data_IF_253342249494
#
_entry.id   IF_253342249494
#
_cell.length_a   1.000
_cell.length_b   1.000
_cell.length_c   1.000
_cell.angle_alpha   90.00
_cell.angle_beta   90.00
_cell.angle_gamma   90.00
#
_symmetry.space_group_name_H-M   'P 1'
#
loop_
_entity.id
_entity.type
_entity.pdbx_description
1 polymer ?
#
# COMPACT_ATOMS: atom_id res chain seq x y z
N UNK A 1 7.13 -6.09 -29.15
CA UNK A 1 8.59 -5.62 -28.52
C UNK A 1 8.14 -6.51 -26.82
N UNK A 2 8.17 -6.01 -25.66
CA UNK A 2 7.09 -6.91 -24.97
C UNK A 2 7.35 -8.01 -24.46
N UNK A 3 6.29 -8.61 -25.52
CA UNK A 3 5.92 -10.25 -25.54
C UNK A 3 7.61 -10.98 -26.36
N UNK A 4 8.26 -10.00 -26.62
CA UNK A 4 9.38 -11.00 -27.32
C UNK A 4 10.51 -10.83 -25.64
N UNK A 5 10.58 -9.68 -24.89
CA UNK A 5 11.27 -9.84 -23.89
C UNK A 5 11.24 -10.54 -22.91
N UNK A 6 9.29 -10.34 -22.91
CA UNK A 6 8.83 -11.43 -22.03
C UNK A 6 9.20 -13.02 -21.89
N UNK A 7 9.11 -13.28 -22.74
CA UNK A 7 9.34 -14.69 -23.97
C UNK A 7 11.20 -14.97 -23.20
N UNK A 8 12.20 -13.71 -23.06
CA UNK A 8 13.14 -14.07 -22.61
C UNK A 8 13.18 -14.43 -21.44
N UNK A 9 13.23 -13.17 -21.04
CA UNK A 9 12.86 -13.00 -19.66
C UNK A 9 12.59 -13.76 -18.41
N UNK A 10 11.68 -14.11 -18.43
CA UNK A 10 10.59 -15.00 -17.94
C UNK A 10 11.09 -16.13 -17.40
N UNK A 11 11.42 -17.03 -18.43
CA UNK A 11 11.86 -18.15 -17.78
C UNK A 11 13.52 -17.95 -17.04
N UNK A 12 14.06 -16.99 -16.95
CA UNK A 12 14.99 -16.99 -16.49
C UNK A 12 14.69 -16.17 -14.96
N UNK A 13 13.90 -15.27 -14.89
CA UNK A 13 13.14 -15.06 -13.27
C UNK A 13 12.62 -16.26 -13.20
N UNK A 14 11.83 -17.13 -13.30
CA UNK A 14 11.53 -18.40 -13.28
C UNK A 14 12.80 -19.24 -12.58
N UNK A 15 13.40 -19.55 -13.15
CA UNK A 15 14.32 -20.22 -12.78
C UNK A 15 15.42 -19.88 -11.63
N UNK A 16 15.37 -18.64 -11.84
CA UNK A 16 16.13 -17.59 -10.23
C UNK A 16 14.83 -17.60 -8.89
N UNK A 17 13.65 -17.90 -9.19
CA UNK A 17 12.70 -17.86 -8.09
C UNK A 17 11.72 -16.58 -7.98
N UNK A 18 12.19 -15.75 -8.70
CA UNK A 18 10.95 -14.60 -9.31
C UNK A 18 9.89 -14.70 -10.33
N UNK A 19 9.31 -13.92 -10.11
CA UNK A 19 7.80 -14.00 -10.81
C UNK A 19 7.88 -12.68 -11.65
N UNK A 20 7.83 -12.85 -12.98
CA UNK A 20 7.70 -11.75 -13.72
C UNK A 20 6.39 -10.88 -13.37
N UNK A 21 6.21 -9.95 -12.99
CA UNK A 21 4.72 -9.14 -12.93
C UNK A 21 4.77 -8.21 -14.59
N UNK A 22 5.25 -7.79 -14.97
CA UNK A 22 5.30 -6.37 -16.15
C UNK A 22 6.75 -6.43 -16.39
N UNK A 23 6.85 -5.85 -17.98
CA UNK A 23 7.41 -5.25 -18.95
C UNK A 23 6.99 -4.14 -19.03
N UNK A 24 7.34 -3.15 -19.19
CA UNK A 24 7.18 -1.93 -19.54
C UNK A 24 8.01 -0.94 -20.46
N UNK A 25 7.75 -0.67 -21.70
CA UNK A 25 9.03 -0.13 -22.32
C UNK A 25 8.92 1.50 -22.91
N UNK A 26 9.57 2.20 -22.34
CA UNK A 26 9.19 3.50 -22.64
C UNK A 26 10.29 4.45 -23.71
N UNK A 27 9.84 5.42 -24.44
CA UNK A 27 10.77 5.76 -25.44
C UNK A 27 11.58 7.98 -24.85
N UNK A 28 10.29 7.69 -24.00
CA UNK A 28 10.68 9.33 -23.72
C UNK A 28 12.13 9.87 -23.53
N UNK A 29 13.24 8.98 -22.90
CA UNK A 29 14.96 9.58 -22.97
C UNK A 29 14.98 8.32 -23.71
N UNK A 30 15.52 8.08 -24.74
CA UNK A 30 15.94 6.63 -25.53
C UNK A 30 15.03 5.58 -25.00
N UNK A 31 15.68 4.46 -25.28
CA UNK A 31 14.54 3.18 -25.39
C UNK A 31 14.76 2.54 -23.51
N UNK A 32 14.23 2.69 -22.51
CA UNK A 32 13.86 2.28 -21.22
C UNK A 32 13.32 0.75 -21.46
N UNK A 33 13.63 -0.25 -20.83
CA UNK A 33 13.33 -1.95 -20.79
C UNK A 33 13.25 -1.61 -19.27
N UNK A 34 12.12 -1.27 -18.90
CA UNK A 34 11.74 -1.40 -17.27
C UNK A 34 10.85 -3.10 -16.91
N UNK A 35 11.72 -4.10 -16.29
CA UNK A 35 11.03 -5.53 -16.18
C UNK A 35 10.81 -5.05 -14.42
N UNK A 36 9.27 -5.43 -14.01
CA UNK A 36 8.83 -5.87 -12.86
C UNK A 36 8.76 -6.50 -12.61
N UNK A 37 9.58 -7.29 -11.14
CA UNK A 37 9.63 -8.29 -10.60
C UNK A 37 9.35 -8.64 -9.17
N UNK A 38 9.00 -9.57 -8.56
CA UNK A 38 8.52 -10.09 -7.53
C UNK A 38 8.83 -11.25 -6.70
N UNK A 39 9.75 -11.41 -5.35
CA UNK A 39 9.25 -12.81 -5.27
C UNK A 39 8.18 -13.21 -5.08
N UNK A 40 8.01 -15.12 -4.59
CA UNK A 40 6.74 -15.62 -4.43
C UNK A 40 5.63 -14.86 -3.27
N UNK A 41 6.49 -14.36 -2.82
CA UNK A 41 6.02 -13.90 -1.22
C UNK A 41 5.61 -12.38 -1.54
N UNK A 42 5.44 -11.84 -2.82
CA UNK A 42 5.74 -10.29 -3.52
C UNK A 42 6.88 -9.24 -2.96
N UNK A 43 7.50 -9.91 -2.20
CA UNK A 43 8.37 -8.64 -1.50
C UNK A 43 9.61 -8.68 -2.99
N UNK A 44 10.02 -7.80 -2.51
CA UNK A 44 11.73 -7.49 -4.03
C UNK A 44 12.54 -6.67 -2.89
N UNK A 45 13.72 -6.85 -2.72
CA UNK A 45 14.98 -6.32 -2.17
C UNK A 45 15.56 -5.80 -3.06
N UNK A 46 16.62 -4.84 -2.75
CA UNK A 46 17.41 -3.90 -3.99
C UNK A 46 18.42 -4.84 -4.51
N UNK A 47 18.84 -5.89 -3.70
CA UNK A 47 19.97 -7.16 -4.11
C UNK A 47 19.47 -8.34 -4.94
N UNK A 48 18.32 -8.14 -4.96
CA UNK A 48 17.35 -9.14 -5.83
C UNK A 48 17.31 -8.11 -7.12
N UNK A 49 17.37 -6.75 -7.43
CA UNK A 49 17.46 -6.12 -8.61
C UNK A 49 18.28 -6.50 -9.34
N UNK A 50 19.89 -6.41 -8.17
CA UNK A 50 21.06 -6.25 -8.58
C UNK A 50 21.33 -7.50 -9.48
N UNK A 51 20.79 -8.48 -8.72
CA UNK A 51 21.01 -9.98 -8.84
C UNK A 51 20.23 -10.31 -10.51
N UNK A 52 18.87 -10.08 -10.13
CA UNK A 52 18.09 -9.76 -11.57
C UNK A 52 18.99 -9.29 -12.73
N UNK A 53 19.63 -8.22 -12.78
CA UNK A 53 19.99 -7.45 -13.61
C UNK A 53 21.33 -7.99 -14.33
N UNK A 54 22.47 -8.13 -13.29
CA UNK A 54 23.07 -9.16 -13.59
C UNK A 54 22.96 -10.35 -14.81
N UNK A 55 21.83 -11.49 -13.95
CA UNK A 55 21.40 -12.59 -15.04
C UNK A 55 20.88 -12.33 -16.03
N UNK A 56 19.85 -11.02 -16.27
CA UNK A 56 18.98 -10.46 -17.75
C UNK A 56 20.05 -10.20 -18.28
N UNK A 57 20.74 -9.58 -17.80
CA UNK A 57 21.88 -8.50 -19.20
C UNK A 57 22.50 -9.45 -20.20
N UNK A 58 23.50 -10.06 -19.78
CA UNK A 58 24.14 -11.40 -21.11
C UNK A 58 23.38 -11.85 -21.69
N UNK A 59 21.71 -12.28 -21.24
CA UNK A 59 20.83 -13.10 -21.59
C UNK A 59 19.77 -12.85 -22.85
N UNK A 60 19.55 -10.99 -22.35
CA UNK A 60 19.16 -10.35 -23.29
C UNK A 60 20.12 -9.54 -24.47
N UNK A 61 21.67 -9.56 -24.00
CA UNK A 61 22.01 -8.83 -25.15
C UNK A 61 22.29 -10.03 -26.18
N UNK A 62 22.34 -11.92 -25.87
CA UNK A 62 22.44 -13.14 -27.07
C UNK A 62 21.31 -12.98 -27.83
N UNK A 63 20.06 -12.85 -26.58
CA UNK A 63 18.55 -12.96 -27.60
C UNK A 63 18.52 -11.90 -28.69
N UNK A 64 18.75 -10.57 -28.27
CA UNK A 64 18.72 -9.31 -29.18
C UNK A 64 17.32 -8.88 -29.37
N UNK A 65 16.55 -9.39 -28.67
CA UNK A 65 14.92 -8.76 -28.82
C UNK A 65 14.24 -6.94 -28.85
N UNK A 66 15.58 -6.41 -28.99
CA UNK A 66 14.77 -4.95 -29.16
C UNK A 66 15.95 -4.53 -30.24
N UNK A 67 16.45 -4.29 -31.12
CA UNK A 67 17.21 -3.55 -32.36
C UNK A 67 17.73 -2.13 -32.04
N UNK A 68 17.14 -1.79 -30.75
CA UNK A 68 17.95 -0.07 -30.65
C UNK A 68 18.87 -0.69 -29.24
N UNK A 69 19.96 0.24 -29.12
CA UNK A 69 20.15 0.29 -27.37
C UNK A 69 19.18 1.09 -26.73
N UNK A 70 19.10 0.02 -25.46
CA UNK A 70 18.02 0.92 -24.19
C UNK A 70 18.78 0.27 -22.97
N UNK A 71 18.16 1.27 -22.15
CA UNK A 71 18.16 1.06 -20.59
C UNK A 71 17.67 -0.09 -20.14
N UNK A 72 18.03 -0.95 -19.02
CA UNK A 72 17.28 -2.00 -18.56
C UNK A 72 17.47 -1.28 -17.63
N UNK A 73 16.12 -1.30 -17.09
CA UNK A 73 15.59 -1.13 -15.32
C UNK A 73 14.64 -2.33 -14.43
N UNK A 74 15.58 -2.89 -13.63
CA UNK A 74 14.93 -4.15 -12.89
C UNK A 74 14.00 -3.26 -11.90
N UNK A 75 12.64 -3.32 -11.45
CA UNK A 75 12.12 -2.47 -10.13
C UNK A 75 11.00 -3.70 -9.66
N UNK A 76 10.88 -3.34 -8.09
CA UNK A 76 9.64 -3.98 -8.01
C UNK A 76 8.34 -3.62 -8.32
N UNK A 77 7.43 -4.25 -8.50
CA UNK A 77 5.92 -3.71 -8.96
C UNK A 77 4.84 -2.05 -8.17
N UNK A 78 5.87 -1.61 -6.75
CA UNK A 78 5.50 -1.15 -6.11
C UNK A 78 4.31 -1.22 -5.29
N UNK A 79 3.35 -0.25 -4.07
CA UNK A 79 2.75 -0.15 -3.39
C UNK A 79 0.99 -0.19 -4.85
N UNK A 80 1.11 0.60 -5.30
CA UNK A 80 0.22 0.92 -6.28
C UNK A 80 0.36 -0.53 -7.60
N UNK A 81 0.91 -1.58 -7.16
CA UNK A 81 1.04 -2.76 -8.16
C UNK A 81 -0.05 -3.01 -9.54
N UNK A 82 0.50 -2.67 -10.69
CA UNK A 82 0.08 -3.67 -11.56
C UNK A 82 -0.86 -5.11 -11.21
N UNK A 83 -2.20 -5.41 -11.61
CA UNK A 83 -2.85 -6.66 -11.44
C UNK A 83 -2.77 -7.54 -12.38
N UNK A 84 -2.52 -8.39 -12.96
CA UNK A 84 -2.26 -8.78 -14.19
C UNK A 84 -2.38 -10.45 -14.37
N UNK A 85 -2.46 -11.11 -13.26
CA UNK A 85 -2.98 -12.67 -12.69
C UNK A 85 -3.85 -12.57 -11.80
N UNK A 86 -5.06 -13.46 -12.09
CA UNK A 86 -6.15 -14.03 -11.47
C UNK A 86 -5.70 -14.14 -10.01
N UNK A 87 -4.44 -14.43 -9.44
CA UNK A 87 -3.96 -14.61 -8.32
C UNK A 87 -3.60 -13.30 -7.91
N UNK A 88 -3.45 -12.55 -8.51
CA UNK A 88 -3.20 -10.89 -7.85
C UNK A 88 -4.47 -10.16 -7.48
N UNK A 89 -5.69 -10.66 -8.39
CA UNK A 89 -6.79 -10.06 -7.97
C UNK A 89 -7.57 -10.90 -6.83
N UNK A 90 -7.22 -12.10 -6.62
CA UNK A 90 -7.68 -12.82 -5.50
C UNK A 90 -6.96 -12.28 -4.24
N UNK A 91 -5.64 -11.95 -4.41
CA UNK A 91 -5.00 -11.73 -3.14
C UNK A 91 -5.07 -10.27 -2.42
N UNK A 92 -6.09 -9.43 -3.56
CA UNK A 92 -6.01 -8.01 -3.27
C UNK A 92 -7.22 -7.13 -3.76
N UNK A 93 -8.09 -8.77 -3.04
CA UNK A 93 -9.62 -8.17 -2.73
C UNK A 93 -9.96 -7.55 -1.49
N UNK A 94 -10.85 -6.83 -1.83
CA UNK A 94 -11.16 -5.81 -0.79
C UNK A 94 -10.25 -4.26 -1.08
N UNK A 95 -9.22 -4.22 -1.68
CA UNK A 95 -8.88 -2.93 -1.86
C UNK A 95 -9.09 -2.01 -3.49
N UNK A 96 -9.13 -1.19 -2.93
CA UNK A 96 -9.26 -0.01 -4.11
C UNK A 96 -8.56 0.03 -5.43
N UNK A 97 -9.25 -0.19 -6.46
CA UNK A 97 -8.80 -0.76 -7.81
C UNK A 97 -8.90 0.16 -9.45
N UNK A 98 -8.17 0.80 -10.24
CA UNK A 98 -8.72 1.24 -11.08
C UNK A 98 -8.13 -0.06 -12.27
N UNK A 99 -9.20 -0.08 -13.07
CA UNK A 99 -9.40 -1.03 -14.23
C UNK A 99 -9.72 -0.36 -15.66
N UNK A 100 -8.96 -0.46 -17.05
CA UNK A 100 -8.98 -0.29 -17.89
C UNK A 100 -9.24 -1.19 -18.30
N UNK A 101 -10.14 -1.19 -19.67
CA UNK A 101 -10.84 -2.21 -20.61
C UNK A 101 -10.34 -2.21 -22.13
N UNK A 102 -9.82 -3.06 -22.51
CA UNK A 102 -9.83 -3.06 -24.15
C UNK A 102 -10.78 -3.10 -24.77
N UNK A 103 -11.62 -3.75 -24.74
CA UNK A 103 -12.95 -3.58 -25.08
C UNK A 103 -13.85 -2.88 -24.11
N UNK A 104 -14.70 -1.91 -24.91
CA UNK A 104 -15.88 -1.09 -23.63
C UNK A 104 -17.16 -2.18 -23.15
N UNK A 105 -16.78 -2.30 -21.80
CA UNK A 105 -17.62 -2.86 -21.24
C UNK A 105 -19.25 -2.12 -21.03
N UNK A 106 -20.47 -2.15 -21.80
CA UNK A 106 -21.43 -1.44 -21.07
C UNK A 106 -21.62 0.56 -21.20
N UNK A 107 -20.70 0.16 -22.44
CA UNK A 107 -20.13 1.76 -23.06
C UNK A 107 -18.86 2.39 -22.20
N UNK A 108 -18.56 1.67 -21.24
CA UNK A 108 -17.61 2.23 -20.61
C UNK A 108 -16.16 1.66 -20.70
N UNK A 109 -14.80 2.45 -20.49
CA UNK A 109 -13.28 1.35 -20.85
C UNK A 109 -12.99 1.31 -19.68
N UNK A 110 -13.44 2.48 -18.67
CA UNK A 110 -12.25 2.97 -17.27
C UNK A 110 -13.26 2.60 -16.23
N UNK A 111 -12.85 1.74 -15.23
CA UNK A 111 -13.69 1.39 -13.54
C UNK A 111 -12.62 1.38 -12.26
N UNK A 112 -13.56 2.54 -11.57
CA UNK A 112 -12.76 2.48 -9.95
C UNK A 112 -13.45 1.85 -9.01
N UNK A 113 -13.32 0.91 -8.42
CA UNK A 113 -14.21 0.22 -7.07
C UNK A 113 -13.06 -0.51 -6.23
N UNK A 114 -13.91 -0.66 -5.39
CA UNK A 114 -13.31 -2.12 -4.61
C UNK A 114 -13.27 -3.63 -4.74
N UNK A 115 -12.49 -4.17 -5.08
CA UNK A 115 -12.25 -5.21 -5.96
C UNK A 115 -13.11 -6.50 -4.98
N UNK A 116 -14.02 -7.08 -5.33
CA UNK A 116 -14.96 -8.03 -4.50
C UNK A 116 -14.28 -9.69 -4.45
N UNK A 117 -13.40 -9.90 -5.84
CA UNK A 117 -13.03 -10.71 -5.89
C UNK A 117 -13.25 -11.26 -7.60
N UNK A 118 -13.10 -12.18 -7.77
CA UNK A 118 -12.83 -13.34 -8.71
C UNK A 118 -14.07 -14.23 -8.96
N UNK A 119 -14.67 -14.43 -9.63
CA UNK A 119 -15.97 -14.92 -9.92
C UNK A 119 -15.64 -15.55 -11.71
N UNK A 120 -15.36 -16.90 -12.01
CA UNK A 120 -15.25 -18.11 -13.25
C UNK A 120 -13.89 -16.94 -13.79
N UNK A 121 -13.93 -16.38 -15.15
CA UNK A 121 -12.93 -15.74 -15.85
C UNK A 121 -13.40 -14.27 -15.68
N UNK A 122 -14.36 -13.71 -14.64
CA UNK A 122 -14.24 -12.68 -14.55
C UNK A 122 -13.74 -11.81 -13.07
N UNK A 123 -13.33 -10.69 -13.39
CA UNK A 123 -13.23 -9.91 -11.95
C UNK A 123 -14.49 -9.50 -11.42
N UNK A 124 -15.09 -9.24 -10.16
CA UNK A 124 -16.18 -8.64 -9.44
C UNK A 124 -15.33 -7.27 -9.27
N UNK A 125 -16.14 -6.48 -9.30
CA UNK A 125 -15.84 -4.85 -9.03
C UNK A 125 -17.31 -4.30 -8.56
N UNK A 126 -17.25 -3.81 -7.06
CA UNK A 126 -18.08 -3.01 -6.50
C UNK A 126 -17.82 -1.30 -6.71
N UNK A 127 -18.04 -1.00 -7.48
CA UNK A 127 -17.54 0.71 -7.76
C UNK A 127 -17.90 1.74 -6.84
N UNK A 128 -16.91 2.93 -6.88
CA UNK A 128 -16.49 3.82 -5.89
C UNK A 128 -17.76 4.58 -6.03
N UNK A 129 -18.15 4.94 -5.08
CA UNK A 129 -19.28 6.12 -4.76
C UNK A 129 -21.06 5.34 -4.59
N UNK A 130 -20.71 4.00 -5.36
CA UNK A 130 -22.32 3.55 -5.34
C UNK A 130 -22.38 3.07 -3.68
N UNK A 131 -23.69 3.24 -3.01
CA UNK A 131 -24.16 2.28 -1.50
C UNK A 131 -24.15 0.85 -1.79
N UNK A 132 -23.55 0.30 -0.65
CA UNK A 132 -22.98 -1.42 -1.12
C UNK A 132 -24.65 -1.92 -1.16
N UNK A 133 -24.88 -3.05 -2.78
CA UNK A 133 -25.90 -3.48 -2.94
C UNK A 133 -24.79 -4.98 -3.67
N UNK A 134 -25.54 -5.87 -3.61
CA UNK A 134 -24.77 -7.04 -4.32
C UNK A 134 -25.11 -6.76 -5.86
N UNK A 135 -26.18 -5.96 -5.91
CA UNK A 135 -26.65 -5.83 -7.30
C UNK A 135 -26.32 -4.78 -8.12
N UNK A 136 -25.18 -3.97 -7.49
CA UNK A 136 -24.55 -2.62 -8.13
C UNK A 136 -22.62 -3.48 -8.81
N UNK A 137 -22.75 -4.76 -8.58
CA UNK A 137 -21.33 -4.80 -8.47
C UNK A 137 -21.36 -5.22 -10.65
N UNK A 138 -19.98 -4.81 -10.59
CA UNK A 138 -19.73 -5.52 -12.02
C UNK A 138 -18.94 -6.72 -12.44
N UNK A 139 -18.87 -7.24 -13.33
CA UNK A 139 -18.12 -8.24 -13.97
C UNK A 139 -17.79 -7.78 -14.93
N UNK A 140 -16.38 -7.88 -14.71
CA UNK A 140 -15.36 -7.67 -16.11
C UNK A 140 -14.87 -8.99 -16.25
N UNK A 141 -14.53 -9.26 -17.29
CA UNK A 141 -14.22 -10.45 -18.00
C UNK A 141 -12.43 -10.05 -18.27
N UNK A 142 -11.37 -11.05 -17.86
CA UNK A 142 -10.19 -11.12 -17.57
C UNK A 142 -9.47 -10.20 -19.08
N UNK A 143 -9.68 -11.17 -20.03
CA UNK A 143 -9.19 -11.07 -20.85
C UNK A 143 -9.49 -9.67 -22.03
N UNK A 144 -10.51 -9.21 -21.42
CA UNK A 144 -10.57 -7.70 -21.96
C UNK A 144 -10.18 -6.95 -21.16
N UNK A 145 -9.13 -7.04 -20.20
CA UNK A 145 -8.84 -5.90 -18.73
C UNK A 145 -7.37 -5.56 -20.00
N UNK A 146 -7.05 -4.36 -20.54
CA UNK A 146 -5.75 -3.71 -20.71
C UNK A 146 -4.96 -3.52 -19.69
N UNK A 147 -5.49 -3.11 -18.78
CA UNK A 147 -4.55 -2.24 -17.36
C UNK A 147 -5.44 -2.26 -16.16
N UNK A 148 -4.61 -3.04 -14.98
CA UNK A 148 -5.33 -2.75 -13.57
C UNK A 148 -4.13 -2.66 -13.09
N UNK A 149 -4.89 -2.33 -11.41
CA UNK A 149 -3.90 -1.71 -10.45
C UNK A 149 -4.28 -1.18 -9.29
N UNK A 150 -3.64 -1.75 -8.30
CA UNK A 150 -4.39 -0.76 -7.03
C UNK A 150 -4.27 0.96 -6.49
N UNK A 151 -5.34 1.07 -6.62
CA UNK A 151 -5.04 3.01 -5.97
C UNK A 151 -4.36 3.12 -4.55
N UNK A 152 -3.62 3.75 -4.53
CA UNK A 152 -3.09 4.15 -3.19
C UNK A 152 -3.88 4.80 -2.02
N UNK A 153 -4.22 3.98 -1.26
CA UNK A 153 -5.03 4.76 0.29
C UNK A 153 -4.23 4.22 0.89
N UNK A 154 -4.03 5.01 2.26
CA UNK A 154 -3.64 4.97 3.45
C UNK A 154 -3.88 4.04 3.91
N UNK A 155 -4.73 3.03 3.86
CA UNK A 155 -4.75 1.44 4.36
C UNK A 155 -3.96 0.36 3.80
N UNK A 156 -3.85 0.65 2.19
CA UNK A 156 -3.18 0.30 1.35
C UNK A 156 -1.50 0.32 1.99
N UNK A 157 -0.86 1.87 2.28
CA UNK A 157 0.35 2.26 2.64
C UNK A 157 0.47 0.84 3.65
N UNK A 158 -0.40 1.42 4.82
CA UNK A 158 -0.05 0.99 6.60
C UNK A 158 -0.08 -0.49 6.28
N UNK A 159 -0.61 -1.06 5.30
CA UNK A 159 -0.45 -2.62 4.96
C UNK A 159 0.81 -2.87 4.55
N UNK A 160 1.45 -2.06 3.32
CA UNK A 160 2.58 -2.64 2.77
C UNK A 160 3.67 -2.39 3.92
N UNK A 161 3.76 -1.47 4.86
CA UNK A 161 4.45 -0.74 5.64
C UNK A 161 4.91 -2.01 6.70
N UNK A 162 3.73 -2.44 7.02
CA UNK A 162 3.36 -3.98 8.19
C UNK A 162 4.43 -4.75 7.86
N UNK A 163 4.38 -5.13 6.50
CA UNK A 163 4.60 -6.51 5.30
C UNK A 163 5.95 -6.10 5.38
N UNK A 164 6.45 -5.15 5.01
CA UNK A 164 7.90 -4.34 4.95
C UNK A 164 8.37 -4.64 6.22
N UNK A 165 8.51 -4.13 7.39
CA UNK A 165 8.62 -4.29 8.54
C UNK A 165 8.18 -6.40 9.15
N UNK A 166 8.11 -6.95 8.83
CA UNK A 166 7.62 -7.95 9.11
C UNK A 166 9.06 -8.73 8.34
N UNK A 167 9.11 -8.80 6.73
CA UNK A 167 10.02 -9.25 5.98
C UNK A 167 11.30 -8.98 6.81
N UNK A 168 11.77 -7.52 7.06
CA UNK A 168 12.99 -7.35 7.82
C UNK A 168 13.65 -7.53 8.56
N UNK A 169 12.16 -7.90 9.73
CA UNK A 169 12.30 -8.91 10.53
C UNK A 169 12.86 -10.08 10.76
N UNK A 170 12.04 -10.85 9.74
CA UNK A 170 12.30 -12.43 9.24
C UNK A 170 13.59 -12.54 8.89
N UNK A 171 14.03 -11.42 7.45
CA UNK A 171 15.40 -11.77 7.27
C UNK A 171 16.65 -10.96 8.55
N UNK A 172 16.12 -10.25 9.44
CA UNK A 172 17.18 -10.32 10.14
C UNK A 172 17.56 -11.16 11.49
N UNK A 173 16.38 -12.11 11.67
CA UNK A 173 16.39 -13.48 12.13
C UNK A 173 16.68 -14.16 11.75
N UNK A 174 16.90 -14.62 10.53
CA UNK A 174 17.33 -15.20 9.44
C UNK A 174 19.06 -15.80 9.12
N UNK A 175 19.54 -14.06 9.31
CA UNK A 175 20.65 -13.86 9.72
C UNK A 175 21.56 -13.50 10.69
N UNK A 176 20.88 -14.02 11.80
CA UNK A 176 21.29 -13.87 13.29
C UNK A 176 21.64 -12.61 14.17
N UNK A 177 21.08 -11.67 13.48
CA UNK A 177 20.95 -10.33 13.74
C UNK A 177 20.20 -10.12 14.61
N UNK A 178 20.26 -10.29 16.14
CA UNK A 178 19.35 -9.46 17.37
C UNK A 178 19.31 -8.32 16.55
N UNK A 179 17.61 -7.83 17.13
CA UNK A 179 17.71 -6.75 17.05
C UNK A 179 17.95 -6.51 18.86
N UNK A 180 18.73 -4.82 19.08
CA UNK A 180 18.61 -4.33 20.47
C UNK A 180 17.29 -4.64 21.14
N UNK A 181 17.12 -4.62 22.31
CA UNK A 181 16.03 -4.87 23.10
C UNK A 181 15.52 -3.29 22.97
N UNK A 182 14.25 -2.83 22.47
CA UNK A 182 13.65 -1.46 22.86
C UNK A 182 14.50 -1.04 24.18
N UNK A 183 14.72 0.24 23.78
CA UNK A 183 14.88 1.25 25.02
C UNK A 183 13.32 1.33 25.90
N UNK A 184 13.66 0.62 27.38
CA UNK A 184 12.94 0.83 28.40
C UNK A 184 11.50 -0.54 27.99
N UNK A 185 11.81 -1.81 28.00
CA UNK A 185 11.54 -2.84 29.26
C UNK A 185 11.66 -2.07 30.40
N UNK A 186 10.48 -1.32 31.17
CA UNK A 186 10.51 -1.31 32.40
C UNK A 186 10.90 -2.47 32.97
N UNK A 187 11.99 -2.45 33.78
CA UNK A 187 11.74 -4.19 34.62
C UNK A 187 10.47 -3.73 35.50
N UNK A 188 9.59 -5.32 35.50
CA UNK A 188 8.57 -5.45 36.60
C UNK A 188 9.72 -5.94 37.97
N UNK A 189 10.07 -5.18 38.64
CA UNK A 189 10.63 -5.71 39.92
C UNK A 189 9.49 -6.86 40.70
N UNK A 190 9.69 -7.74 40.83
CA UNK A 190 8.65 -8.82 42.00
C UNK A 190 8.79 -8.19 42.80
N UNK A 191 7.50 -8.15 43.79
CA UNK A 191 7.12 -7.66 45.00
C UNK A 191 7.81 -6.18 45.68
N UNK A 192 6.95 -5.73 45.41
CA UNK A 192 6.25 -4.93 46.73
C UNK A 192 4.96 -5.02 46.78
N UNK A 193 4.49 -5.61 48.19
CA UNK A 193 3.52 -5.99 49.04
C UNK A 193 2.55 -4.94 49.06
N UNK A 194 1.36 -5.46 48.87
CA UNK A 194 -0.42 -4.86 49.51
C UNK A 194 -0.05 -3.59 50.50
N UNK A 195 -0.17 -2.28 50.31
CA UNK A 195 -0.53 -1.41 51.25
C UNK A 195 -1.80 -0.41 50.55
N UNK A 196 -2.97 -0.50 51.31
CA UNK A 196 -3.99 0.52 50.98
C UNK A 196 -3.96 1.75 50.00
N UNK A 197 -3.57 2.46 49.61
CA UNK A 197 -4.18 3.72 48.70
C UNK A 197 -4.90 4.85 49.40
N UNK A 198 -4.53 5.17 50.86
CA UNK A 198 -5.20 6.55 51.24
C UNK A 198 -5.91 7.56 49.72
N UNK A 199 -6.97 8.21 49.54
CA UNK A 199 -7.57 8.78 48.85
C UNK A 199 -6.29 9.99 48.75
N UNK A 200 -6.24 11.00 47.77
CA UNK A 200 -5.52 12.18 47.86
C UNK A 200 -6.38 13.27 48.20
N UNK A 201 -6.26 14.02 49.03
CA UNK A 201 -7.01 15.12 49.75
C UNK A 201 -6.26 16.33 48.56
N UNK A 202 -7.87 16.76 47.98
CA UNK A 202 -7.64 17.83 46.54
C UNK A 202 -6.84 18.87 47.68
N UNK A 203 -5.97 19.33 46.90
CA UNK A 203 -5.01 20.78 46.81
C UNK A 203 -6.12 21.70 46.56
N UNK A 204 -6.37 23.15 47.19
CA UNK A 204 -6.39 23.96 46.77
C UNK A 204 -6.24 24.22 45.92
N UNK A 205 -7.34 25.23 44.46
CA UNK A 205 -6.65 26.01 43.72
C UNK A 205 -5.98 27.65 44.03
N UNK A 206 -4.88 27.42 43.32
CA UNK A 206 -4.11 28.69 43.41
C UNK A 206 -5.13 30.06 42.96
N UNK A 207 -4.89 30.81 44.30
CA UNK A 207 -5.68 32.36 44.39
C UNK A 207 -5.89 33.27 42.77
N UNK A 208 -5.37 32.72 41.75
CA UNK A 208 -5.26 34.08 40.49
C UNK A 208 -5.64 33.30 39.33
N UNK A 209 -6.81 32.58 39.96
CA UNK A 209 -7.81 32.23 38.19
C UNK A 209 -8.67 33.84 37.78
N UNK A 210 -8.84 33.57 36.63
CA UNK A 210 -9.58 34.80 36.09
C UNK A 210 -10.78 34.85 36.77
N UNK A 211 -11.61 33.60 37.62
CA UNK A 211 -13.08 33.78 37.92
C UNK A 211 -13.14 34.20 39.50
N UNK A 212 -11.71 34.42 40.30
CA UNK A 212 -11.59 34.87 41.53
C UNK A 212 -11.26 36.52 41.36
N UNK A 213 -10.85 37.14 39.84
CA UNK A 213 -11.09 38.24 39.95
C UNK A 213 -12.06 39.03 39.63
N UNK A 214 -12.83 38.04 38.83
CA UNK A 214 -14.61 38.72 38.70
C UNK A 214 -15.44 38.47 40.38
N UNK A 215 -14.40 38.08 40.89
CA UNK A 215 -15.57 38.04 42.36
C UNK A 215 -15.21 39.29 43.27
N UNK A 216 -13.87 39.74 42.51
CA UNK A 216 -13.56 40.88 43.43
C UNK A 216 -13.55 42.04 43.30
N UNK A 217 -13.92 42.73 41.85
CA UNK A 217 -14.88 43.48 41.20
C UNK A 217 -16.15 43.80 41.61
N UNK A 218 -16.69 43.44 42.43
CA UNK A 218 -18.15 44.30 42.40
C UNK A 218 -18.81 44.53 41.15
N UNK A 219 -18.74 44.16 40.24
CA UNK A 219 -19.98 45.05 38.58
C UNK A 219 -21.05 44.18 38.72
N UNK A 220 -22.08 44.50 38.49
CA UNK A 220 -23.35 44.06 38.90
C UNK A 220 -23.76 43.93 37.45
N UNK A 221 -24.50 42.75 36.87
CA UNK A 221 -24.90 42.10 35.55
C UNK A 221 -25.34 42.75 34.99
N UNK A 222 -25.64 43.19 34.12
CA UNK A 222 -26.15 44.23 33.06
C UNK A 222 -27.05 42.93 32.14
N UNK A 223 -28.35 43.56 32.50
CA UNK A 223 -29.36 42.71 32.07
C UNK A 223 -29.22 43.52 30.32
N UNK A 224 -29.50 42.33 29.06
CA UNK A 224 -29.32 43.12 28.29
C UNK A 224 -30.76 42.38 27.35
N UNK A 225 -31.76 43.43 27.06
CA UNK A 225 -32.93 43.50 26.80
C UNK A 225 -32.99 43.53 25.17
N UNK A 226 -33.78 42.24 24.76
CA UNK A 226 -33.61 42.56 22.97
C UNK A 226 -35.04 43.23 22.37
N UNK A 227 -35.08 44.53 22.18
CA UNK A 227 -36.09 45.15 21.75
C UNK A 227 -35.79 46.61 21.08
N UNK A 228 -36.09 46.35 19.85
CA UNK A 228 -36.23 47.39 18.95
C UNK A 228 -35.36 47.94 17.77
N UNK A 229 -35.25 47.64 16.53
CA UNK A 229 -36.28 48.35 15.89
C UNK A 229 -35.32 49.07 14.57
N UNK A 230 -36.14 49.06 13.45
CA UNK A 230 -35.84 49.56 12.18
C UNK A 230 -34.82 49.35 11.00
#
# INVERSE_FOLDING_TARGET
MAARVSAVAGPVLQGMGYRLVRIKISGEFGCTVQIMAERPDGTMLIEDCETISRALSPVLDIADPIEKAYRLEISSPGIDRPLVRRSDFERYAGHLVKVEMAVAHQGRKRFRGHLAGVEGDAVRLHPDGVRTGEDDDVLLVMEDISDARLVLTDELIAESMRRGKQAERELKQSLGIVPPPPPHAKRSDPAKSNKPKAKPLKKPLPKNTKKHRLAAQGLPGGEFDPTEGD
#
